data_IF_887748138312
#
_entry.id   IF_887748138312
#
_cell.length_a   1.000
_cell.length_b   1.000
_cell.length_c   1.000
_cell.angle_alpha   90.00
_cell.angle_beta   90.00
_cell.angle_gamma   90.00
#
_symmetry.space_group_name_H-M   'P 1'
#
loop_
_entity.id
_entity.type
_entity.pdbx_description
1 polymer ?
#
# COMPACT_ATOMS: atom_id res chain seq x y z
N UNK A 1 -37.54 19.25 -34.74
CA UNK A 1 -36.18 19.10 -34.19
C UNK A 1 -36.49 19.26 -32.99
N UNK A 2 -36.69 18.06 -32.21
CA UNK A 2 -37.12 17.75 -30.36
C UNK A 2 -36.29 16.53 -30.20
N UNK A 3 -35.73 15.51 -31.26
CA UNK A 3 -35.72 14.12 -30.30
C UNK A 3 -33.86 13.83 -30.28
N UNK A 4 -33.18 14.80 -30.81
CA UNK A 4 -31.66 14.68 -30.81
C UNK A 4 -31.66 15.42 -29.97
N UNK A 5 -31.74 16.48 -28.79
CA UNK A 5 -31.46 17.21 -27.82
C UNK A 5 -31.13 15.76 -26.49
N UNK A 6 -32.37 14.88 -26.09
CA UNK A 6 -32.13 13.99 -25.09
C UNK A 6 -31.03 13.28 -25.14
N UNK A 7 -30.58 12.78 -26.43
CA UNK A 7 -29.44 11.84 -26.64
C UNK A 7 -28.34 11.99 -25.90
N UNK A 8 -28.17 13.44 -26.02
CA UNK A 8 -27.06 14.24 -25.71
C UNK A 8 -26.67 14.19 -23.79
N UNK A 9 -27.78 14.28 -23.36
CA UNK A 9 -27.92 14.25 -21.72
C UNK A 9 -27.80 13.50 -21.15
N UNK A 10 -28.17 11.93 -21.96
CA UNK A 10 -28.27 10.74 -21.01
C UNK A 10 -26.32 10.38 -21.00
N UNK A 11 -25.47 10.52 -21.75
CA UNK A 11 -24.07 10.52 -21.91
C UNK A 11 -23.31 11.22 -20.86
N UNK A 12 -23.98 12.51 -20.17
CA UNK A 12 -23.13 13.26 -19.53
C UNK A 12 -22.53 13.10 -18.15
N UNK A 13 -23.84 11.99 -17.57
CA UNK A 13 -23.51 11.52 -16.39
C UNK A 13 -21.97 10.54 -16.37
N UNK A 14 -21.70 9.75 -17.82
CA UNK A 14 -20.51 8.92 -17.68
C UNK A 14 -19.15 9.75 -17.17
N UNK A 15 -19.06 10.92 -17.48
CA UNK A 15 -18.07 11.85 -17.78
C UNK A 15 -17.27 12.11 -16.30
N UNK A 16 -18.39 11.40 -15.05
CA UNK A 16 -17.44 12.01 -13.55
C UNK A 16 -17.39 10.88 -13.19
N UNK A 17 -17.26 9.54 -13.67
CA UNK A 17 -15.93 8.48 -13.27
C UNK A 17 -14.64 9.44 -13.78
N UNK A 18 -14.24 10.41 -12.73
CA UNK A 18 -13.19 11.33 -12.80
C UNK A 18 -12.08 9.91 -12.03
N UNK A 19 -11.02 9.52 -12.73
CA UNK A 19 -9.92 9.01 -12.64
C UNK A 19 -9.69 9.51 -11.21
N UNK A 20 -10.07 8.45 -9.85
CA UNK A 20 -10.40 8.41 -8.47
C UNK A 20 -8.74 8.97 -8.22
N UNK A 21 -8.56 9.24 -6.85
CA UNK A 21 -7.50 10.07 -6.32
C UNK A 21 -6.30 9.48 -6.64
N UNK A 22 -5.77 10.23 -7.53
CA UNK A 22 -4.36 9.12 -7.65
C UNK A 22 -3.49 9.49 -5.86
N UNK A 23 -4.43 9.27 -5.12
CA UNK A 23 -4.05 9.15 -3.82
C UNK A 23 -3.24 8.10 -3.36
N UNK A 24 -1.92 7.91 -2.58
CA UNK A 24 -1.31 6.87 -2.40
C UNK A 24 -0.32 6.05 -3.12
N UNK A 25 0.03 6.70 -4.63
CA UNK A 25 0.54 6.00 -5.99
C UNK A 25 -0.01 4.73 -6.43
N UNK A 26 -1.57 4.48 -6.15
CA UNK A 26 -2.19 3.18 -5.77
C UNK A 26 -2.29 2.37 -5.05
N UNK A 27 -1.56 2.25 -3.56
CA UNK A 27 -1.56 1.64 -3.07
C UNK A 27 -2.48 1.68 -2.17
N UNK A 28 -3.21 0.79 -1.87
CA UNK A 28 -4.31 0.98 -0.60
C UNK A 28 -3.93 1.56 0.95
N UNK A 29 -4.78 2.45 0.86
CA UNK A 29 -4.08 3.56 2.32
C UNK A 29 -4.53 2.91 3.70
N UNK A 30 -5.13 1.63 3.43
CA UNK A 30 -5.42 0.88 5.00
C UNK A 30 -5.48 -0.88 4.08
N UNK A 31 -4.85 -1.59 5.57
CA UNK A 31 -4.55 -3.26 4.87
C UNK A 31 -5.47 -3.97 6.25
N UNK A 32 -6.16 -4.27 6.81
CA UNK A 32 -6.44 -5.48 7.22
C UNK A 32 -6.11 -6.73 7.05
N UNK A 33 -5.24 -7.52 8.41
CA UNK A 33 -4.86 -8.78 8.51
C UNK A 33 -5.56 -9.76 9.21
N UNK A 34 -5.60 -11.02 9.00
CA UNK A 34 -6.59 -11.70 10.19
C UNK A 34 -5.75 -11.91 11.10
N UNK A 35 -6.35 -12.45 12.19
CA UNK A 35 -5.64 -12.76 13.63
C UNK A 35 -4.63 -13.47 13.62
N UNK A 36 -5.29 -14.89 12.78
CA UNK A 36 -4.40 -16.05 11.93
C UNK A 36 -2.57 -15.38 11.62
N UNK A 37 -2.32 -14.34 11.37
CA UNK A 37 -1.69 -14.27 10.53
C UNK A 37 -1.58 -14.61 9.03
N UNK A 38 -0.45 -14.38 8.53
CA UNK A 38 -0.36 -14.92 7.02
C UNK A 38 0.19 -13.58 6.11
N UNK A 39 -0.02 -14.20 4.80
CA UNK A 39 0.53 -13.44 3.80
C UNK A 39 -0.31 -12.48 3.47
N UNK A 40 -0.43 -11.19 2.44
CA UNK A 40 -1.40 -10.44 1.86
C UNK A 40 -0.58 -9.76 0.83
N UNK A 41 -0.52 -10.02 -0.35
CA UNK A 41 -0.46 -9.19 -1.10
C UNK A 41 -1.19 -7.74 -1.51
N UNK A 42 -0.33 -6.45 -1.82
CA UNK A 42 -0.96 -5.55 -2.08
C UNK A 42 -0.28 -4.95 -3.05
N UNK A 43 -0.54 -3.78 -4.49
CA UNK A 43 -0.42 -3.51 -5.33
C UNK A 43 -0.49 -1.92 -5.65
N UNK A 44 0.54 -1.33 -6.04
CA UNK A 44 0.32 0.33 -6.38
C UNK A 44 0.56 0.57 -7.94
N UNK A 45 0.63 1.78 -8.24
CA UNK A 45 0.50 2.18 -9.86
C UNK A 45 2.50 2.20 -10.05
N UNK A 46 3.50 2.62 -8.96
CA UNK A 46 4.89 2.86 -9.12
C UNK A 46 5.42 2.04 -7.84
N UNK A 47 7.20 1.66 -8.52
CA UNK A 47 7.79 1.26 -7.72
C UNK A 47 8.67 2.10 -6.46
N UNK A 48 8.07 1.70 -5.58
CA UNK A 48 9.13 2.08 -4.06
C UNK A 48 10.48 1.64 -4.12
N UNK A 49 11.67 2.70 -4.01
CA UNK A 49 13.01 2.51 -3.87
C UNK A 49 12.89 2.27 -2.75
N UNK A 50 12.75 2.18 -1.42
CA UNK A 50 12.89 1.46 -0.13
C UNK A 50 11.31 1.25 0.31
N UNK A 51 11.73 0.43 1.53
CA UNK A 51 10.11 0.08 2.09
C UNK A 51 10.64 0.29 3.94
N UNK A 52 9.99 1.10 4.61
CA UNK A 52 10.24 1.26 5.53
C UNK A 52 8.70 1.02 6.82
N UNK A 53 9.10 0.24 7.86
CA UNK A 53 8.05 -0.29 8.91
C UNK A 53 7.70 0.73 10.32
N UNK A 54 7.24 1.48 10.08
CA UNK A 54 7.25 2.25 11.85
C UNK A 54 5.44 1.92 12.62
N UNK A 55 6.10 2.57 13.56
CA UNK A 55 4.93 2.51 14.80
C UNK A 55 4.47 3.95 14.89
N UNK A 56 3.71 3.99 15.67
CA UNK A 56 2.82 5.62 16.00
C UNK A 56 3.75 6.45 16.89
N UNK A 57 4.94 5.68 17.40
CA UNK A 57 5.81 7.16 17.86
C UNK A 57 7.14 7.48 17.36
N UNK A 58 7.09 6.96 15.92
CA UNK A 58 8.36 6.90 14.97
C UNK A 58 9.44 5.83 14.75
N UNK A 59 9.19 4.77 16.08
CA UNK A 59 9.94 3.84 15.54
C UNK A 59 9.77 3.36 15.05
N UNK A 60 10.87 2.46 14.20
CA UNK A 60 10.74 1.49 12.92
C UNK A 60 12.47 1.19 12.38
N UNK A 61 12.02 0.34 11.41
CA UNK A 61 12.65 -0.37 10.41
C UNK A 61 12.81 0.11 9.11
N UNK A 62 13.79 0.11 8.52
CA UNK A 62 13.91 0.44 6.98
C UNK A 62 14.53 -0.81 6.20
N UNK A 63 14.00 -1.22 5.29
CA UNK A 63 14.46 -2.38 4.10
C UNK A 63 16.21 -1.82 4.12
N UNK A 64 17.30 -3.06 4.12
CA UNK A 64 18.50 -2.42 3.45
C UNK A 64 18.59 -2.24 2.73
N UNK A 65 18.15 -1.32 1.62
CA UNK A 65 18.40 -0.90 0.25
C UNK A 65 19.69 -0.57 -0.47
N UNK A 66 20.52 0.29 0.55
CA UNK A 66 21.89 0.45 0.20
C UNK A 66 23.26 -0.25 0.57
N UNK A 67 23.30 -0.78 -0.77
CA UNK A 67 24.64 -2.01 -0.32
C UNK A 67 24.11 -3.55 -0.13
N UNK A 68 22.96 -3.89 -0.58
CA UNK A 68 22.90 -5.60 -0.06
C UNK A 68 22.68 -5.95 -1.40
N UNK A 69 23.86 -6.95 -2.17
CA UNK A 69 23.68 -7.64 -3.68
C UNK A 69 22.14 -8.62 -3.21
N UNK A 70 21.35 -7.79 -4.31
CA UNK A 70 20.18 -8.28 -4.39
C UNK A 70 18.93 -7.13 -5.06
N UNK A 71 17.71 -8.13 -5.55
CA UNK A 71 16.74 -7.59 -6.26
C UNK A 71 15.51 -7.24 -5.01
N UNK A 72 15.92 -7.75 -3.84
CA UNK A 72 14.70 -8.15 -2.85
C UNK A 72 14.68 -6.96 -2.09
N UNK A 73 14.01 -6.18 -1.50
CA UNK A 73 13.66 -5.54 -0.04
C UNK A 73 12.66 -6.18 0.54
N UNK A 74 13.31 -6.60 1.99
CA UNK A 74 13.07 -7.12 2.87
C UNK A 74 12.90 -6.17 4.23
N UNK A 75 12.33 -6.19 5.10
CA UNK A 75 12.40 -5.11 6.36
C UNK A 75 11.16 -5.92 6.85
N UNK A 76 11.54 -6.43 7.92
CA UNK A 76 10.35 -7.13 9.01
C UNK A 76 10.76 -5.72 10.44
N UNK A 77 9.92 -5.26 11.34
CA UNK A 77 9.37 -4.97 12.75
C UNK A 77 8.47 -5.08 13.10
N UNK A 78 9.12 -5.94 14.57
CA UNK A 78 7.93 -6.63 15.39
C UNK A 78 7.08 -7.69 14.70
N UNK A 79 5.82 -7.50 14.01
CA UNK A 79 4.50 -8.24 14.23
C UNK A 79 4.83 -9.13 12.65
N UNK A 80 5.00 -7.33 11.82
CA UNK A 80 5.11 -7.26 10.32
C UNK A 80 6.37 -7.08 9.47
N UNK A 81 6.17 -8.35 8.55
CA UNK A 81 7.37 -8.35 7.02
C UNK A 81 6.95 -7.95 5.96
N UNK A 82 7.45 -7.21 5.32
CA UNK A 82 7.47 -6.85 4.02
C UNK A 82 8.16 -7.10 3.06
N UNK A 83 8.00 -7.86 2.35
CA UNK A 83 8.92 -8.18 0.92
C UNK A 83 8.27 -7.93 -0.18
N UNK A 84 9.29 -7.31 -1.20
CA UNK A 84 9.06 -6.53 -2.49
C UNK A 84 10.67 -6.76 -3.21
N UNK A 85 10.44 -6.86 -4.54
CA UNK A 85 11.29 -6.61 -5.32
C UNK A 85 11.23 -5.39 -5.88
N UNK A 86 12.48 -4.93 -5.84
CA UNK A 86 13.46 -4.32 -6.43
C UNK A 86 12.41 -3.39 -7.81
N UNK A 87 11.69 -2.35 -7.86
CA UNK A 87 11.23 -1.60 -9.24
C UNK A 87 9.89 -2.47 -9.46
N UNK A 88 9.66 -3.35 -9.12
CA UNK A 88 8.35 -3.84 -8.81
C UNK A 88 7.37 -3.24 -8.08
N UNK A 89 6.04 -3.03 -8.13
CA UNK A 89 4.63 -2.63 -7.59
C UNK A 89 3.88 -3.38 -6.36
N UNK A 90 4.31 -4.34 -6.47
CA UNK A 90 4.05 -5.18 -5.40
C UNK A 90 4.51 -5.83 -4.35
N UNK A 91 3.96 -5.53 -3.22
CA UNK A 91 4.32 -5.29 -1.66
C UNK A 91 3.72 -7.06 -1.13
N UNK A 92 4.40 -7.87 -0.55
CA UNK A 92 3.87 -8.98 0.05
C UNK A 92 3.63 -8.41 1.20
N UNK A 93 2.88 -8.47 2.66
CA UNK A 93 2.85 -8.47 3.72
C UNK A 93 2.28 -9.71 4.55
N UNK A 94 3.09 -10.23 5.30
CA UNK A 94 3.59 -11.07 5.99
C UNK A 94 3.31 -10.73 7.91
N UNK A 95 2.20 -10.74 8.18
CA UNK A 95 2.22 -11.15 9.74
C UNK A 95 2.43 -12.21 10.47
N UNK A 96 2.85 -12.30 11.50
CA UNK A 96 2.64 -13.38 12.32
C UNK A 96 1.41 -13.30 13.14
N UNK A 97 0.54 -14.60 13.78
CA UNK A 97 -0.47 -14.95 14.56
C UNK A 97 0.21 -14.07 15.39
N UNK A 98 -1.84 -13.28 15.89
CA UNK A 98 -1.87 -12.32 17.08
C UNK A 98 -2.74 -13.76 18.17
N UNK A 99 -2.79 -14.01 19.25
CA UNK A 99 -2.94 -15.05 20.26
C UNK A 99 -4.15 -14.32 21.00
N UNK A 100 -3.93 -13.35 21.17
CA UNK A 100 -5.65 -12.55 21.94
C UNK A 100 -4.78 -11.13 22.10
N UNK A 101 -5.87 -10.40 23.03
CA UNK A 101 -5.67 -8.86 23.13
C UNK A 101 -6.16 -8.14 22.33
N UNK A 102 -5.55 -6.97 22.49
CA UNK A 102 -6.11 -5.13 21.52
C UNK A 102 -6.00 -5.50 20.32
N UNK A 103 -6.14 -4.75 18.98
CA UNK A 103 -5.57 -4.51 17.90
C UNK A 103 -4.00 -3.90 17.90
N UNK A 104 -3.58 -4.28 17.17
CA UNK A 104 -2.41 -3.50 16.81
C UNK A 104 -2.10 -2.95 15.56
N UNK A 105 -1.60 -2.11 15.58
CA UNK A 105 -1.46 -1.30 13.75
C UNK A 105 0.74 -0.85 13.92
N UNK A 106 0.86 -0.81 12.68
CA UNK A 106 2.04 -0.53 12.44
C UNK A 106 1.80 0.41 11.00
N UNK A 107 2.21 1.31 10.29
CA UNK A 107 2.73 2.10 9.08
C UNK A 107 3.45 1.59 8.43
N UNK A 108 3.69 1.24 7.04
CA UNK A 108 4.32 0.95 6.11
C UNK A 108 4.65 2.27 5.14
N UNK A 109 5.64 2.69 5.10
CA UNK A 109 5.97 4.21 4.31
C UNK A 109 6.85 3.58 3.38
N UNK A 110 6.58 3.56 2.02
CA UNK A 110 7.07 3.19 0.75
C UNK A 110 7.22 5.04 -0.33
N UNK A 111 8.48 5.48 -0.05
CA UNK A 111 8.55 6.38 -0.70
C UNK A 111 9.42 5.92 -2.23
N UNK A 112 8.54 7.01 -3.21
CA UNK A 112 8.44 6.45 -4.23
C UNK A 112 8.35 8.26 -4.85
N UNK A 113 9.89 8.34 -5.81
CA UNK A 113 10.26 9.75 -6.39
C UNK A 113 10.49 10.48 -4.98
N UNK A 114 10.12 11.62 -4.88
CA UNK A 114 9.77 12.73 -3.76
C UNK A 114 8.55 12.77 -3.14
N UNK A 115 7.89 11.62 -2.67
CA UNK A 115 6.94 11.72 -1.90
C UNK A 115 6.77 10.32 -1.51
N UNK A 116 5.81 9.37 -0.74
CA UNK A 116 5.84 8.45 -0.25
C UNK A 116 4.27 7.70 -0.32
N UNK A 117 4.30 6.60 -0.68
CA UNK A 117 2.92 5.84 0.04
C UNK A 117 2.73 5.39 1.50
N UNK A 118 1.79 5.65 1.95
CA UNK A 118 1.12 5.06 3.49
C UNK A 118 0.29 4.04 3.27
N UNK A 119 1.19 2.84 4.03
CA UNK A 119 -0.27 1.85 4.31
C UNK A 119 -0.46 1.76 5.94
N UNK A 120 -1.45 1.92 6.01
CA UNK A 120 -2.36 1.41 7.59
C UNK A 120 -2.39 0.55 7.98
N UNK A 121 -0.71 -1.18 8.46
CA UNK A 121 -1.25 -2.08 8.66
C UNK A 121 -2.11 -2.38 9.55
N UNK A 122 -3.35 -3.26 10.03
CA UNK A 122 -4.23 -3.47 11.21
C UNK A 122 -4.21 -5.27 11.46
N UNK A 123 -4.20 -5.33 12.35
CA UNK A 123 -3.72 -6.72 12.74
C UNK A 123 -5.10 -7.00 13.98
#
# INVERSE_FOLDING_TARGET
>A
MKKTLYTLLLTLPLLFTGCGETGNYGYPSKVVLTKSGGSKEVKGNDAPYLIEIRDYNGSGEVSKVFGAAGDSMIVSYQWLTIKAKKGDTKLQLIATPKQSGKSRKLYVHAPITDSEAEIKVVQ
#
